data_IF_843677915214
#
_entry.id   IF_843677915214
#
_cell.length_a   1.000
_cell.length_b   1.000
_cell.length_c   1.000
_cell.angle_alpha   90.00
_cell.angle_beta   90.00
_cell.angle_gamma   90.00
#
_symmetry.space_group_name_H-M   'P 1'
#
loop_
_entity.id
_entity.type
_entity.pdbx_description
1 polymer ?
#
# COMPACT_ATOMS: atom_id res chain seq x y z
N UNK A 1 14.48 -5.14 30.48
CA UNK A 1 13.80 -4.41 29.36
C UNK A 1 12.39 -4.48 30.25
N UNK A 2 11.38 -3.67 29.89
CA UNK A 2 10.00 -3.58 30.39
C UNK A 2 8.43 -4.29 29.27
N UNK A 3 8.12 -4.65 30.30
CA UNK A 3 6.67 -5.02 29.51
C UNK A 3 5.81 -3.22 28.91
N UNK A 4 5.69 -2.33 29.90
CA UNK A 4 5.01 -1.72 29.24
C UNK A 4 5.66 -0.96 28.10
N UNK A 5 4.92 -0.90 27.46
CA UNK A 5 4.68 -0.74 25.88
C UNK A 5 5.44 1.11 25.71
N UNK A 6 4.29 1.97 26.97
CA UNK A 6 4.55 3.27 27.14
C UNK A 6 6.38 3.92 27.44
N UNK A 7 6.77 2.89 27.80
CA UNK A 7 8.03 3.47 28.27
C UNK A 7 9.50 2.23 26.91
N UNK A 8 10.15 3.47 26.88
CA UNK A 8 11.51 2.81 26.70
C UNK A 8 12.26 2.49 27.69
N UNK A 9 13.73 1.13 27.60
CA UNK A 9 13.27 0.16 26.45
C UNK A 9 12.05 -0.75 26.46
N UNK A 10 11.33 -1.14 25.75
CA UNK A 10 10.40 -2.13 25.33
C UNK A 10 10.77 -3.24 24.12
N UNK A 11 10.22 -4.53 24.64
CA UNK A 11 10.43 -5.58 23.96
C UNK A 11 8.94 -6.32 23.19
N UNK A 12 8.78 -5.93 22.24
CA UNK A 12 7.55 -6.32 21.71
C UNK A 12 7.95 -7.99 21.63
N UNK A 13 8.56 -8.60 20.89
CA UNK A 13 8.60 -10.42 20.99
C UNK A 13 9.98 -10.44 21.60
N UNK A 14 9.94 -11.25 23.09
CA UNK A 14 10.68 -11.64 23.86
C UNK A 14 11.78 -12.33 23.11
N UNK A 15 13.36 -12.17 23.40
CA UNK A 15 14.45 -12.73 22.73
C UNK A 15 14.63 -12.48 21.61
N UNK A 16 13.82 -11.90 20.97
CA UNK A 16 14.39 -11.02 19.33
C UNK A 16 14.81 -9.46 19.02
N UNK A 17 15.80 -9.25 19.49
CA UNK A 17 16.66 -8.01 19.72
C UNK A 17 16.23 -6.77 18.02
N UNK A 18 15.82 -7.45 17.19
CA UNK A 18 15.22 -7.01 15.57
C UNK A 18 13.76 -6.07 16.57
N UNK A 19 13.22 -6.04 17.21
CA UNK A 19 11.40 -5.60 17.76
C UNK A 19 12.08 -5.23 19.07
N UNK A 20 13.18 -4.91 19.70
CA UNK A 20 13.77 -3.94 20.51
C UNK A 20 13.79 -2.84 20.63
N UNK A 21 12.40 -1.91 21.02
CA UNK A 21 12.07 -0.66 20.70
C UNK A 21 12.92 0.19 22.10
N UNK A 22 13.83 1.55 21.40
CA UNK A 22 13.11 2.14 20.35
C UNK A 22 13.98 2.03 18.70
N UNK A 23 15.23 1.28 19.56
CA UNK A 23 15.78 0.75 18.36
C UNK A 23 15.27 -0.18 16.54
N UNK A 24 13.90 -0.77 16.95
CA UNK A 24 13.37 -1.47 15.97
C UNK A 24 12.56 -0.14 15.04
N UNK A 25 12.33 1.29 15.49
CA UNK A 25 12.03 2.65 14.88
C UNK A 25 13.07 3.00 14.18
N UNK A 26 14.66 3.07 14.12
CA UNK A 26 15.35 3.25 13.87
C UNK A 26 15.48 2.86 12.55
N UNK A 27 16.79 3.30 11.74
CA UNK A 27 17.41 2.57 10.64
C UNK A 27 17.98 0.47 11.24
N UNK A 28 17.96 0.23 10.30
CA UNK A 28 18.29 -1.20 10.24
C UNK A 28 19.76 -1.18 9.06
N UNK A 29 21.36 -0.60 9.75
CA UNK A 29 22.28 -0.50 8.72
C UNK A 29 22.51 -2.02 7.90
N UNK A 30 22.32 -3.08 8.40
CA UNK A 30 22.66 -4.84 8.18
C UNK A 30 21.28 -5.05 7.60
N UNK A 31 20.60 -4.47 6.92
CA UNK A 31 19.39 -4.50 5.71
C UNK A 31 19.28 -3.71 4.44
N UNK A 32 19.33 -4.20 3.50
CA UNK A 32 19.26 -3.77 2.33
C UNK A 32 17.78 -3.01 1.83
N UNK A 33 16.93 -3.39 2.32
CA UNK A 33 15.47 -2.54 2.40
C UNK A 33 15.35 -1.85 3.51
N UNK A 34 14.57 -0.73 4.18
CA UNK A 34 14.14 -0.31 5.15
C UNK A 34 12.94 0.44 4.89
N UNK A 35 11.38 0.63 5.46
CA UNK A 35 10.40 0.82 4.88
C UNK A 35 9.65 1.52 6.13
N UNK A 36 9.52 2.83 6.22
CA UNK A 36 8.77 3.30 7.01
C UNK A 36 7.66 3.65 6.30
N UNK A 37 6.17 3.54 6.64
CA UNK A 37 5.10 4.21 6.32
C UNK A 37 4.19 4.66 7.54
N UNK A 38 3.63 5.48 6.91
CA UNK A 38 2.30 6.16 8.11
C UNK A 38 1.31 6.54 6.99
N UNK A 39 0.02 6.56 7.84
CA UNK A 39 -1.11 6.91 6.54
C UNK A 39 -2.47 7.03 8.16
N UNK A 40 -3.54 8.04 7.49
CA UNK A 40 -4.01 8.22 8.59
C UNK A 40 -5.30 9.24 7.80
N UNK A 41 -6.53 9.21 8.53
CA UNK A 41 -7.91 9.92 8.19
C UNK A 41 -7.62 11.35 9.00
N UNK A 42 -8.15 12.33 8.43
CA UNK A 42 -7.89 13.76 9.18
C UNK A 42 -8.76 14.57 8.65
N UNK A 43 -9.54 15.63 9.84
CA UNK A 43 -10.77 15.89 9.99
C UNK A 43 -10.30 17.49 10.42
N UNK A 44 -10.68 18.59 9.44
CA UNK A 44 -10.89 19.80 9.72
C UNK A 44 -11.98 20.45 10.64
N UNK A 45 -11.90 20.21 11.51
CA UNK A 45 -13.64 20.48 12.60
C UNK A 45 -14.08 21.93 11.84
N UNK A 46 -13.13 22.92 11.64
CA UNK A 46 -13.84 24.47 11.21
C UNK A 46 -14.59 24.33 10.02
N UNK A 47 -13.90 23.38 9.15
CA UNK A 47 -14.38 23.76 7.69
C UNK A 47 -15.53 22.49 7.59
N UNK A 48 -15.26 21.11 8.13
CA UNK A 48 -16.17 20.36 7.64
C UNK A 48 -15.51 19.29 7.24
N UNK A 49 -14.44 19.95 6.31
CA UNK A 49 -13.92 18.68 5.19
C UNK A 49 -12.82 17.70 5.89
N UNK A 50 -13.15 16.56 5.13
CA UNK A 50 -12.53 15.26 5.59
C UNK A 50 -11.71 15.38 4.43
N UNK A 51 -9.80 14.63 5.26
CA UNK A 51 -8.84 14.17 3.99
C UNK A 51 -8.24 13.29 4.79
N UNK A 52 -7.50 12.73 3.90
CA UNK A 52 -6.23 11.46 4.08
C UNK A 52 -4.96 11.63 3.67
N UNK A 53 -4.16 11.03 4.02
CA UNK A 53 -2.56 11.22 3.76
C UNK A 53 -2.08 9.92 3.92
N UNK A 54 -0.75 9.45 2.82
CA UNK A 54 -0.33 8.63 3.55
C UNK A 54 1.44 9.24 3.03
N UNK A 55 2.32 8.54 3.55
CA UNK A 55 4.01 9.06 3.25
C UNK A 55 4.55 7.18 3.34
N UNK A 56 5.59 7.36 2.52
CA UNK A 56 6.71 6.23 2.42
C UNK A 56 8.03 6.90 2.42
N UNK A 57 8.63 6.27 4.07
CA UNK A 57 10.38 6.73 3.39
C UNK A 57 11.11 5.31 3.25
N UNK A 58 11.43 4.96 2.42
CA UNK A 58 12.47 3.68 1.65
C UNK A 58 14.03 4.20 1.36
N UNK A 59 14.71 3.43 2.62
CA UNK A 59 16.01 3.00 2.13
C UNK A 59 15.87 1.99 1.37
N UNK A 60 16.60 1.83 -0.38
CA UNK A 60 16.98 0.51 -0.82
C UNK A 60 18.21 1.20 -1.21
N UNK A 61 19.65 -0.42 -0.83
CA UNK A 61 20.42 -0.25 -1.30
C UNK A 61 21.33 -1.76 -1.50
N UNK A 62 20.30 -2.21 -2.48
CA UNK A 62 21.31 -3.15 -3.08
C UNK A 62 22.60 -3.27 -3.14
N UNK A 63 23.16 -4.24 -2.34
CA UNK A 63 24.63 -4.89 -2.62
C UNK A 63 24.96 -3.94 -1.66
N UNK A 64 24.88 -2.89 -1.04
CA UNK A 64 25.24 -2.05 -0.17
C UNK A 64 25.65 -0.82 -1.06
N UNK A 65 25.89 -0.93 -2.29
CA UNK A 65 26.29 0.06 -3.11
C UNK A 65 25.32 1.34 -3.86
N UNK A 66 24.95 0.69 -4.98
CA UNK A 66 23.59 1.28 -5.49
C UNK A 66 22.84 1.95 -4.27
N UNK A 67 22.72 2.81 -4.37
CA UNK A 67 21.23 3.73 -3.60
C UNK A 67 20.06 3.96 -4.82
N UNK A 68 18.63 3.25 -3.76
CA UNK A 68 17.51 3.32 -4.91
C UNK A 68 16.70 4.14 -3.74
N UNK A 69 16.86 5.08 -2.68
CA UNK A 69 16.26 5.36 -1.85
C UNK A 69 15.36 6.22 -2.38
N UNK A 70 14.10 6.07 -1.74
CA UNK A 70 12.79 7.14 -2.16
C UNK A 70 12.21 7.83 -0.53
N UNK A 71 11.32 8.57 -1.10
CA UNK A 71 10.13 9.29 -0.44
C UNK A 71 9.15 9.83 -1.12
N UNK A 72 7.81 9.67 -0.16
CA UNK A 72 6.51 9.46 -1.29
C UNK A 72 5.21 10.04 -0.19
N UNK A 73 4.95 11.27 -0.70
CA UNK A 73 3.77 11.73 0.39
C UNK A 73 2.45 11.35 -0.93
N UNK A 74 1.31 11.64 -0.27
CA UNK A 74 -0.36 12.03 -1.08
C UNK A 74 -0.79 12.79 -0.26
N UNK A 75 -1.55 13.45 -0.67
CA UNK A 75 -2.61 14.05 0.47
C UNK A 75 -3.91 13.83 -0.76
N UNK A 76 -5.35 13.15 0.35
CA UNK A 76 -6.41 12.81 -0.85
C UNK A 76 -7.87 13.65 0.26
N UNK A 77 -8.59 14.55 -0.58
CA UNK A 77 -9.80 15.18 -0.34
C UNK A 77 -10.94 14.25 -0.27
N UNK A 78 -11.38 13.41 0.55
CA UNK A 78 -12.28 12.84 0.76
C UNK A 78 -14.01 13.08 0.23
N UNK A 79 -13.86 14.69 0.54
CA UNK A 79 -15.37 14.75 0.07
C UNK A 79 -15.38 15.30 -1.83
N UNK A 80 -14.47 15.56 -2.15
CA UNK A 80 -14.65 15.52 -3.63
C UNK A 80 -13.85 14.49 -4.50
N UNK A 81 -12.91 13.87 -4.11
CA UNK A 81 -12.18 13.12 -4.21
C UNK A 81 -11.00 13.43 -5.18
N UNK A 82 -10.37 14.50 -5.04
CA UNK A 82 -9.33 14.80 -5.90
C UNK A 82 -7.90 14.57 -4.63
N UNK A 83 -6.72 14.11 -5.68
CA UNK A 83 -5.90 13.53 -5.05
C UNK A 83 -4.68 14.46 -5.39
N UNK A 84 -3.15 14.76 -4.58
CA UNK A 84 -2.34 14.41 -4.86
C UNK A 84 -1.23 13.83 -4.61
N UNK A 85 -0.62 13.39 -5.46
CA UNK A 85 0.84 12.78 -5.22
C UNK A 85 2.38 12.78 -5.61
N UNK A 86 3.15 13.04 -4.99
CA UNK A 86 4.75 13.09 -5.18
C UNK A 86 5.60 12.14 -4.63
N UNK A 87 6.71 11.98 -5.46
CA UNK A 87 7.53 10.66 -5.34
C UNK A 87 9.24 11.47 -5.51
N UNK A 88 10.04 11.47 -4.99
CA UNK A 88 11.07 11.71 -5.15
C UNK A 88 12.27 10.27 -5.03
N UNK A 89 12.96 10.63 -5.95
CA UNK A 89 14.50 9.40 -5.79
C UNK A 89 15.67 9.73 -5.34
N UNK A 90 16.55 8.75 -4.58
CA UNK A 90 18.36 9.15 -4.72
C UNK A 90 18.61 7.75 -5.33
N UNK A 91 19.19 8.30 -6.78
CA UNK A 91 19.16 6.80 -7.31
C UNK A 91 20.11 7.53 -8.33
N UNK A 92 21.26 6.74 -8.92
CA UNK A 92 22.22 6.87 -10.31
C UNK A 92 20.86 7.29 -11.50
N UNK A 93 21.69 8.10 -12.41
CA UNK A 93 22.66 8.61 -12.03
C UNK A 93 23.19 9.64 -11.45
N UNK A 94 21.68 10.53 -10.75
CA UNK A 94 22.37 11.61 -9.91
C UNK A 94 22.92 11.07 -8.58
N UNK A 95 22.86 10.39 -7.81
CA UNK A 95 23.16 10.09 -6.77
C UNK A 95 24.97 9.35 -6.52
N UNK A 96 25.35 9.47 -8.01
CA UNK A 96 27.20 9.14 -8.34
C UNK A 96 27.68 9.95 -8.54
N UNK A 97 27.13 11.22 -8.97
CA UNK A 97 28.04 12.97 -9.02
C UNK A 97 28.98 12.87 -8.13
N UNK A 98 30.31 13.17 -8.21
CA UNK A 98 30.98 13.64 -7.50
C UNK A 98 30.41 14.69 -6.39
N UNK A 99 30.16 14.45 -5.23
CA UNK A 99 30.18 15.35 -4.18
C UNK A 99 28.50 15.35 -4.16
N UNK A 100 27.76 14.60 -5.02
CA UNK A 100 26.21 14.53 -4.51
C UNK A 100 26.07 14.54 -2.88
N UNK A 101 25.36 15.41 -2.36
CA UNK A 101 24.87 14.55 -1.34
C UNK A 101 24.00 13.35 -1.29
N UNK A 102 24.00 12.32 -0.30
CA UNK A 102 22.61 11.75 -0.41
C UNK A 102 21.37 12.40 0.69
N UNK A 103 20.12 11.98 0.08
CA UNK A 103 19.12 12.80 0.04
C UNK A 103 18.13 12.25 1.30
N UNK A 104 18.33 10.82 1.65
CA UNK A 104 17.93 10.21 2.46
C UNK A 104 19.02 10.00 3.95
N UNK A 105 18.68 10.40 5.27
CA UNK A 105 19.57 10.85 6.39
C UNK A 105 18.67 9.70 7.33
N UNK A 106 19.53 8.76 8.24
CA UNK A 106 18.71 7.68 9.12
C UNK A 106 19.66 7.66 10.14
N UNK A 107 19.04 7.56 11.77
CA UNK A 107 19.89 7.20 12.76
C UNK A 107 19.59 6.05 12.89
N UNK A 108 20.23 4.66 13.48
CA UNK A 108 20.43 3.62 14.13
C UNK A 108 19.79 3.98 15.72
N UNK A 109 19.13 3.07 16.55
CA UNK A 109 18.25 3.14 17.90
C UNK A 109 17.57 3.84 18.11
N UNK A 110 16.71 4.64 17.40
CA UNK A 110 15.39 5.30 17.27
C UNK A 110 14.85 6.33 16.01
N UNK A 111 13.73 6.65 15.93
CA UNK A 111 13.75 6.93 14.65
C UNK A 111 13.93 8.61 14.52
N UNK A 112 14.83 8.87 13.79
CA UNK A 112 15.27 10.11 13.00
C UNK A 112 15.11 9.90 11.26
N UNK A 113 14.57 10.42 11.05
CA UNK A 113 14.38 10.24 9.47
C UNK A 113 14.14 11.71 8.68
N UNK A 114 15.06 11.99 7.92
CA UNK A 114 15.17 13.15 6.85
C UNK A 114 15.18 12.73 5.79
N UNK A 115 14.66 13.02 4.53
CA UNK A 115 14.68 13.10 3.28
C UNK A 115 14.60 14.49 2.62
N UNK A 116 15.81 14.79 1.63
CA UNK A 116 15.81 16.30 1.09
C UNK A 116 15.46 15.75 -0.42
N UNK A 117 14.54 16.89 -0.38
CA UNK A 117 14.16 16.56 -2.08
C UNK A 117 14.23 17.97 -2.71
N UNK A 118 13.99 18.30 -3.97
CA UNK A 118 14.28 19.98 -4.95
C UNK A 118 12.56 20.55 -4.05
N UNK A 119 11.63 20.36 -3.60
CA UNK A 119 10.90 20.78 -3.05
C UNK A 119 10.94 21.39 -1.46
N UNK A 120 11.92 20.93 -0.84
CA UNK A 120 12.10 21.04 0.77
C UNK A 120 12.60 19.52 1.37
N UNK A 121 12.30 19.78 3.09
CA UNK A 121 13.34 18.32 3.35
C UNK A 121 12.01 18.18 4.54
N UNK A 122 11.22 16.75 4.01
CA UNK A 122 10.43 15.62 4.27
C UNK A 122 11.42 15.02 5.97
N UNK A 123 10.36 14.75 7.10
CA UNK A 123 10.87 14.37 8.20
C UNK A 123 9.81 13.61 9.16
N UNK A 124 10.69 12.48 9.44
CA UNK A 124 9.67 12.24 10.94
C UNK A 124 10.86 11.66 11.88
N UNK A 125 10.76 12.19 13.05
CA UNK A 125 11.27 12.05 14.51
C UNK A 125 10.47 11.76 15.55
N UNK A 126 11.32 11.08 16.46
CA UNK A 126 11.05 10.98 17.58
C UNK A 126 11.26 12.26 18.41
N UNK A 127 9.92 12.78 19.02
CA UNK A 127 9.98 13.96 19.94
C UNK A 127 10.87 13.52 21.27
N UNK A 128 11.44 14.57 22.27
CA UNK A 128 12.01 14.65 23.39
C UNK A 128 11.56 15.37 24.52
N UNK A 129 11.67 15.06 25.56
CA UNK A 129 11.14 15.80 26.94
C UNK A 129 11.88 17.20 26.77
N UNK A 130 12.03 17.80 28.33
CA UNK A 130 12.80 18.65 28.63
C UNK A 130 14.15 18.60 28.94
N UNK A 131 14.56 17.33 29.12
CA UNK A 131 15.90 16.89 29.55
C UNK A 131 16.52 16.15 28.44
N UNK A 132 16.23 16.10 26.97
CA UNK A 132 16.50 15.72 26.20
C UNK A 132 15.85 13.89 25.89
N UNK A 133 15.31 12.96 26.40
CA UNK A 133 15.32 11.95 26.59
C UNK A 133 14.36 11.97 25.47
N UNK A 134 14.20 10.37 25.42
CA UNK A 134 13.07 9.82 24.08
C UNK A 134 11.57 9.87 24.65
N UNK A 135 10.48 10.68 24.24
CA UNK A 135 9.12 10.39 24.39
C UNK A 135 8.49 9.31 23.56
N UNK A 136 8.69 7.87 24.24
CA UNK A 136 7.88 6.55 23.50
C UNK A 136 6.47 7.22 22.73
N UNK A 137 7.12 6.56 21.72
CA UNK A 137 6.03 6.99 20.06
C UNK A 137 5.67 7.84 19.73
N UNK A 138 5.63 8.93 20.59
CA UNK A 138 5.33 10.20 20.32
C UNK A 138 6.65 10.83 19.39
N UNK A 139 5.54 11.74 17.71
CA UNK A 139 6.83 11.67 16.74
C UNK A 139 5.95 13.50 16.89
N UNK A 140 7.18 13.81 15.79
CA UNK A 140 6.85 15.19 15.01
C UNK A 140 7.05 14.88 13.16
N UNK A 141 5.92 14.88 12.41
CA UNK A 141 5.87 14.52 10.82
C UNK A 141 5.88 15.81 10.39
N UNK A 142 6.69 16.04 9.42
CA UNK A 142 6.57 16.93 8.62
C UNK A 142 6.78 16.66 7.01
N UNK A 143 6.01 16.39 6.36
CA UNK A 143 6.18 16.36 4.58
C UNK A 143 5.94 17.26 3.83
N UNK A 144 6.73 16.83 2.67
CA UNK A 144 6.34 18.44 1.94
C UNK A 144 6.03 17.28 0.35
N UNK A 145 5.46 18.34 -0.35
CA UNK A 145 5.91 17.63 -1.80
C UNK A 145 4.89 18.52 -3.24
N UNK A 146 4.85 17.97 -4.40
CA UNK A 146 4.31 18.63 -5.42
C UNK A 146 3.36 18.26 -6.26
N UNK A 147 2.09 18.11 -5.94
CA UNK A 147 1.32 17.19 -6.74
C UNK A 147 1.57 17.21 -8.46
N UNK A 148 0.88 16.60 -8.95
CA UNK A 148 0.68 16.46 -10.61
C UNK A 148 -0.06 17.94 -11.36
N UNK A 149 -0.53 18.77 -10.69
CA UNK A 149 -0.56 20.10 -11.40
C UNK A 149 0.59 20.81 -11.22
N UNK A 150 1.18 20.61 -10.20
CA UNK A 150 2.52 21.29 -9.56
C UNK A 150 2.03 22.50 -8.53
N UNK A 151 0.83 22.28 -7.80
CA UNK A 151 0.54 23.06 -6.30
C UNK A 151 1.21 21.85 -5.44
N UNK A 152 1.98 23.07 -4.73
CA UNK A 152 2.56 22.31 -3.44
C UNK A 152 1.74 21.68 -2.44
N UNK A 153 2.17 20.61 -1.58
CA UNK A 153 1.92 19.96 -0.63
C UNK A 153 2.64 20.32 0.67
N UNK A 154 1.95 20.48 2.05
CA UNK A 154 2.47 20.28 2.99
C UNK A 154 2.05 19.87 4.19
N UNK A 155 1.89 18.97 4.69
CA UNK A 155 1.24 18.30 6.22
C UNK A 155 2.48 18.67 7.17
N UNK A 156 2.26 18.97 8.25
CA UNK A 156 3.15 19.18 9.37
C UNK A 156 1.94 18.59 10.99
N UNK A 157 2.35 17.34 11.30
CA UNK A 157 1.62 16.61 12.55
C UNK A 157 2.34 16.34 13.88
N UNK A 158 1.94 16.64 14.55
CA UNK A 158 1.78 15.82 16.18
C UNK A 158 1.31 14.38 15.41
N UNK A 159 1.97 13.39 16.52
CA UNK A 159 1.33 11.86 16.10
C UNK A 159 1.50 11.19 17.52
N UNK A 160 0.91 10.77 17.73
CA UNK A 160 1.09 9.85 19.26
C UNK A 160 -0.06 8.59 19.18
N UNK A 161 0.40 7.58 18.81
CA UNK A 161 -0.29 6.45 18.83
C UNK A 161 -1.02 6.04 20.07
N UNK A 162 -1.92 5.65 20.30
CA UNK A 162 -2.77 4.93 21.06
C UNK A 162 -2.86 3.42 21.80
N UNK A 163 -1.94 2.80 21.10
CA UNK A 163 -1.73 1.51 21.18
C UNK A 163 -0.16 1.21 21.24
N UNK A 164 0.08 -0.32 21.44
CA UNK A 164 0.92 -1.24 21.12
C UNK A 164 1.25 -1.44 19.90
N UNK A 165 2.49 -1.08 19.56
CA UNK A 165 2.73 -2.06 18.24
C UNK A 165 2.64 -3.70 18.54
N UNK A 166 2.09 -3.82 17.00
CA UNK A 166 1.85 -5.40 17.21
C UNK A 166 2.68 -5.81 15.81
N UNK A 167 3.16 -7.35 16.19
CA UNK A 167 4.30 -8.04 15.65
C UNK A 167 2.94 -8.35 14.26
N UNK A 168 3.43 -8.14 12.92
CA UNK A 168 2.71 -9.02 11.88
C UNK A 168 2.78 -10.40 12.04
N UNK A 169 0.99 -11.08 11.56
CA UNK A 169 0.89 -12.74 12.12
C UNK A 169 1.35 -13.01 13.44
N UNK A 170 1.16 -11.59 14.45
CA UNK A 170 1.00 -12.14 15.82
C UNK A 170 2.01 -12.72 16.25
N UNK A 171 1.51 -13.58 17.43
CA UNK A 171 2.36 -14.95 17.90
C UNK A 171 3.07 -16.13 16.99
N UNK A 172 2.26 -16.14 15.95
CA UNK A 172 2.40 -17.03 14.71
C UNK A 172 3.79 -16.84 14.14
N UNK A 173 3.53 -15.45 13.99
CA UNK A 173 5.01 -15.57 12.57
C UNK A 173 6.05 -14.46 14.16
N UNK A 174 5.76 -13.89 14.71
CA UNK A 174 6.51 -12.97 15.63
C UNK A 174 6.59 -11.43 14.91
N UNK A 175 6.48 -11.07 13.78
CA UNK A 175 6.91 -10.13 12.74
C UNK A 175 7.56 -10.29 12.09
N UNK A 176 8.22 -11.91 12.22
CA UNK A 176 8.95 -12.20 11.02
C UNK A 176 8.27 -13.39 10.06
N UNK A 177 8.22 -12.92 8.77
CA UNK A 177 7.33 -13.44 7.58
C UNK A 177 8.72 -13.55 6.41
N UNK A 178 7.70 -14.06 5.93
CA UNK A 178 8.18 -14.06 4.10
C UNK A 178 7.34 -13.51 3.34
N UNK A 179 8.20 -12.27 2.68
CA UNK A 179 7.62 -10.87 1.80
C UNK A 179 8.48 -10.91 0.63
N UNK A 180 7.92 -10.76 -0.75
CA UNK A 180 8.00 -10.98 -1.81
C UNK A 180 9.47 -11.94 -2.35
N UNK A 181 8.97 -13.36 -1.83
CA UNK A 181 10.07 -14.48 -1.30
C UNK A 181 11.17 -13.82 -0.50
N UNK A 182 11.01 -13.47 0.50
CA UNK A 182 12.07 -13.00 1.18
C UNK A 182 11.82 -13.73 2.43
N UNK A 183 12.58 -14.69 3.01
CA UNK A 183 12.38 -14.77 4.69
C UNK A 183 12.72 -13.73 5.20
N UNK A 184 13.24 -13.76 6.98
CA UNK A 184 13.87 -13.11 7.54
C UNK A 184 13.25 -11.81 7.22
N UNK A 185 12.55 -11.54 6.52
CA UNK A 185 11.63 -9.66 6.77
C UNK A 185 10.98 -9.60 7.82
N UNK A 186 11.42 -8.56 8.95
CA UNK A 186 10.22 -8.15 9.97
C UNK A 186 9.89 -7.23 9.52
N UNK A 187 8.06 -7.17 10.16
CA UNK A 187 7.34 -5.98 10.04
C UNK A 187 6.58 -6.48 11.41
N UNK A 188 6.11 -4.81 11.70
CA UNK A 188 5.45 -4.92 12.70
C UNK A 188 4.55 -2.98 12.58
N UNK A 189 3.25 -3.03 13.00
CA UNK A 189 2.55 -2.05 12.90
C UNK A 189 1.83 -1.84 14.11
N UNK A 190 1.44 -0.08 14.39
CA UNK A 190 1.03 0.45 15.48
C UNK A 190 0.03 1.45 14.76
N UNK A 191 -0.68 1.23 15.65
CA UNK A 191 -2.67 2.01 14.91
C UNK A 191 -3.24 2.45 16.35
N UNK A 192 -4.46 3.54 16.14
CA UNK A 192 -4.89 4.17 16.69
C UNK A 192 -4.28 5.66 17.08
N UNK A 193 -4.27 6.85 16.03
CA UNK A 193 -3.33 7.50 16.06
C UNK A 193 -3.88 9.11 16.53
N UNK A 194 -3.80 9.50 17.39
CA UNK A 194 -3.48 10.63 17.85
C UNK A 194 -3.35 11.92 17.35
N UNK A 195 -3.94 12.38 16.26
CA UNK A 195 -2.96 13.27 14.97
C UNK A 195 -3.48 14.79 15.29
N UNK A 196 -2.69 15.82 15.12
CA UNK A 196 -2.85 17.14 15.27
C UNK A 196 -2.31 18.08 14.47
N UNK A 197 -2.32 18.65 13.53
CA UNK A 197 -1.55 19.97 13.32
C UNK A 197 -2.22 20.40 12.04
N UNK A 198 -1.26 21.19 10.72
CA UNK A 198 -1.52 21.55 9.66
C UNK A 198 -1.24 20.95 8.70
N UNK A 199 -2.46 21.32 7.67
CA UNK A 199 -2.78 20.45 5.91
C UNK A 199 -2.43 21.60 5.02
N UNK A 200 -1.54 21.51 4.13
CA UNK A 200 -1.48 22.68 3.28
C UNK A 200 -1.57 22.13 1.51
N UNK A 201 -2.25 22.50 0.99
CA UNK A 201 -2.16 21.87 -0.38
C UNK A 201 -2.64 23.11 -1.43
N UNK A 202 -1.84 23.59 -2.26
CA UNK A 202 -2.26 25.27 -3.07
C UNK A 202 -2.64 26.04 -1.75
N UNK A 203 -3.35 26.99 -2.55
CA UNK A 203 -3.72 28.22 -1.29
C UNK A 203 -4.78 27.50 -0.65
N UNK A 204 -4.78 26.13 -0.45
CA UNK A 204 -5.59 25.61 0.86
C UNK A 204 -4.64 25.55 2.06
N UNK A 205 -5.36 25.97 3.20
CA UNK A 205 -4.67 25.76 4.37
C UNK A 205 -5.67 25.35 5.11
N UNK A 206 -5.80 24.22 6.35
CA UNK A 206 -6.61 23.86 7.00
C UNK A 206 -5.68 22.96 8.44
N UNK A 207 -6.54 23.53 9.95
CA UNK A 207 -5.95 22.69 10.70
C UNK A 207 -6.69 21.71 11.10
N UNK A 208 -6.24 20.27 11.19
CA UNK A 208 -6.31 19.34 11.58
C UNK A 208 -6.16 18.63 12.31
N UNK A 209 -7.12 17.46 12.65
CA UNK A 209 -6.71 15.93 13.76
C UNK A 209 -7.18 14.91 12.85
N UNK A 210 -6.55 14.11 13.61
CA UNK A 210 -6.97 12.66 13.18
C UNK A 210 -7.22 11.74 14.51
N UNK A 211 -7.59 10.41 14.65
CA UNK A 211 -7.99 9.66 15.40
C UNK A 211 -7.63 7.92 14.68
N UNK A 212 -8.08 8.03 13.43
CA UNK A 212 -7.47 6.93 12.52
C UNK A 212 -6.33 6.78 11.98
N UNK A 213 -5.10 5.94 12.07
CA UNK A 213 -3.96 5.77 11.26
C UNK A 213 -3.55 4.51 11.49
N UNK A 214 -2.01 3.85 10.78
CA UNK A 214 -1.23 2.93 10.63
C UNK A 214 -0.34 3.28 10.77
N UNK A 215 1.33 3.33 11.60
CA UNK A 215 2.00 3.30 11.24
C UNK A 215 2.40 1.82 11.15
N UNK A 216 3.31 1.19 9.45
CA UNK A 216 4.07 0.04 9.47
C UNK A 216 5.15 0.23 9.50
N UNK A 217 5.72 -1.00 9.51
CA UNK A 217 7.78 -0.91 9.50
C UNK A 217 7.86 -2.24 8.79
N UNK A 218 9.16 -2.39 8.41
CA UNK A 218 9.30 -2.96 7.57
C UNK A 218 10.36 -3.29 6.89
N UNK A 219 11.39 -4.34 7.59
CA UNK A 219 12.66 -4.92 6.80
C UNK A 219 13.00 -5.75 6.14
N UNK A 220 14.25 -5.78 5.55
CA UNK A 220 14.40 -6.86 4.18
C UNK A 220 15.76 -6.91 4.07
N UNK A 221 16.45 -8.10 4.14
CA UNK A 221 17.49 -8.71 3.92
C UNK A 221 18.08 -8.35 2.84
N UNK A 222 17.69 -8.59 1.77
CA UNK A 222 17.62 -7.80 0.29
C UNK A 222 16.31 -6.63 -0.02
N UNK A 223 17.28 -6.29 -1.62
CA UNK A 223 16.23 -5.37 -1.71
C UNK A 223 15.00 -5.82 -2.04
N UNK A 224 13.84 -4.88 -1.22
CA UNK A 224 12.66 -5.11 -1.49
C UNK A 224 11.77 -4.98 -2.83
N UNK A 225 12.35 -4.57 -3.87
CA UNK A 225 11.78 -4.61 -5.58
C UNK A 225 12.41 -5.40 -6.64
N UNK A 226 12.98 -6.73 -5.94
CA UNK A 226 13.85 -7.98 -6.65
C UNK A 226 14.82 -8.86 -6.05
N UNK A 227 14.80 -8.02 -4.69
CA UNK A 227 16.21 -9.28 -4.23
C UNK A 227 16.07 -10.35 -3.43
N UNK A 228 14.19 -10.86 -3.88
CA UNK A 228 13.71 -12.28 -2.91
C UNK A 228 13.51 -12.64 -5.30
N UNK A 229 13.70 -12.04 -5.99
CA UNK A 229 13.44 -12.60 -7.66
C UNK A 229 14.23 -13.03 -8.50
N UNK A 230 15.71 -12.40 -7.98
CA UNK A 230 16.80 -12.58 -9.16
C UNK A 230 16.56 -10.95 -10.17
N UNK A 231 16.18 -10.18 -8.89
CA UNK A 231 16.19 -8.31 -10.02
C UNK A 231 14.97 -7.94 -10.63
N UNK A 232 13.61 -9.19 -10.83
CA UNK A 232 12.41 -8.81 -11.41
C UNK A 232 11.71 -8.07 -10.49
N UNK A 233 11.52 -6.94 -10.47
CA UNK A 233 10.97 -5.86 -9.83
C UNK A 233 9.33 -6.22 -9.78
N UNK A 234 8.88 -7.37 -11.12
CA UNK A 234 7.60 -7.07 -11.24
C UNK A 234 7.68 -9.01 -10.92
N UNK A 235 8.45 -9.60 -10.90
CA UNK A 235 8.30 -11.68 -10.33
C UNK A 235 7.05 -11.57 -9.28
N UNK A 236 7.06 -10.58 -8.73
CA UNK A 236 6.15 -10.28 -6.76
C UNK A 236 5.20 -9.35 -7.38
N UNK A 237 4.08 -9.07 -6.41
CA UNK A 237 3.28 -8.31 -6.13
C UNK A 237 2.49 -8.57 -5.03
N UNK A 238 1.68 -7.56 -4.78
CA UNK A 238 1.05 -7.67 -3.13
C UNK A 238 -0.19 -6.99 -3.17
N UNK A 239 -0.94 -7.17 -2.37
CA UNK A 239 -2.35 -6.18 -1.78
C UNK A 239 -2.09 -6.18 -0.35
N UNK A 240 -1.53 -4.79 0.35
CA UNK A 240 -2.29 -5.18 1.50
C UNK A 240 -3.39 -4.04 2.18
N UNK A 241 -3.89 -3.85 3.10
CA UNK A 241 -4.58 -3.17 3.93
C UNK A 241 -4.80 -2.76 5.30
N UNK A 242 -4.63 -1.63 5.51
CA UNK A 242 -4.79 -1.19 7.09
C UNK A 242 -6.07 -0.77 6.83
N UNK A 243 -6.91 -1.42 8.34
CA UNK A 243 -8.31 -0.92 8.43
C UNK A 243 -8.43 -0.49 9.51
N UNK A 244 -9.26 0.63 10.18
CA UNK A 244 -10.03 0.88 11.46
C UNK A 244 -11.02 0.96 11.06
N UNK A 245 -11.78 -0.48 12.09
CA UNK A 245 -13.30 -0.12 12.31
C UNK A 245 -13.95 0.64 13.54
N UNK A 246 -14.92 0.68 13.52
CA UNK A 246 -15.57 1.64 14.47
C UNK A 246 -15.84 1.14 15.66
N UNK A 247 -15.73 0.10 15.49
CA UNK A 247 -15.55 -1.11 17.11
C UNK A 247 -14.07 -0.98 17.80
N UNK A 248 -13.33 -0.46 17.42
CA UNK A 248 -11.76 -0.56 17.81
C UNK A 248 -10.88 -1.27 17.35
N UNK A 249 -11.45 -2.39 16.55
CA UNK A 249 -10.60 -3.54 15.80
C UNK A 249 -9.88 -2.93 14.95
N UNK A 250 -8.28 -2.67 14.23
CA UNK A 250 -7.78 -2.24 13.53
C UNK A 250 -7.34 -3.47 12.76
N UNK A 251 -7.35 -3.80 11.81
CA UNK A 251 -6.50 -5.03 10.96
C UNK A 251 -5.30 -4.46 9.64
N UNK A 252 -4.57 -5.68 10.07
CA UNK A 252 -3.53 -5.48 8.45
C UNK A 252 -3.70 -6.45 7.95
N UNK A 253 -3.82 -6.48 6.24
CA UNK A 253 -4.14 -8.06 5.65
C UNK A 253 -3.57 -7.72 4.66
N UNK A 254 -2.50 -8.85 4.43
CA UNK A 254 -1.47 -8.90 3.50
C UNK A 254 -1.93 -10.25 2.49
N UNK A 255 -1.67 -10.17 1.02
CA UNK A 255 -1.66 -10.80 -0.15
C UNK A 255 -0.42 -10.76 -0.80
N UNK A 256 0.00 -12.02 -0.91
CA UNK A 256 0.93 -11.92 -2.14
C UNK A 256 0.93 -12.56 -2.91
N UNK A 257 1.18 -12.43 -4.24
CA UNK A 257 1.19 -12.88 -5.69
C UNK A 257 2.57 -13.45 -6.12
N UNK A 258 2.58 -14.87 -6.89
CA UNK A 258 3.70 -15.03 -7.48
C UNK A 258 3.00 -15.08 -8.95
N UNK A 259 3.66 -13.58 -10.09
CA UNK A 259 3.48 -13.37 -11.35
C UNK A 259 4.66 -14.30 -11.74
N UNK A 260 5.53 -14.76 -11.71
CA UNK A 260 5.77 -15.55 -12.69
C UNK A 260 4.88 -17.28 -12.63
N UNK A 261 3.91 -17.34 -11.62
CA UNK A 261 3.30 -18.19 -11.50
C UNK A 261 1.79 -18.22 -11.46
N UNK A 262 1.53 -17.57 -12.52
CA UNK A 262 0.14 -17.30 -12.86
C UNK A 262 -0.66 -16.75 -11.79
N UNK A 263 0.01 -15.59 -10.92
CA UNK A 263 -0.46 -14.80 -9.57
C UNK A 263 -0.86 -16.07 -9.05
N UNK A 264 0.05 -17.00 -8.94
CA UNK A 264 -0.05 -17.59 -7.42
C UNK A 264 0.13 -17.08 -6.23
N UNK A 265 -0.91 -17.32 -5.13
CA UNK A 265 -0.99 -16.87 -3.87
C UNK A 265 0.05 -17.27 -3.37
N UNK A 266 0.85 -16.47 -2.31
CA UNK A 266 2.00 -16.99 -1.46
C UNK A 266 2.11 -16.60 0.51
N UNK A 267 2.74 -17.34 0.47
CA UNK A 267 2.46 -17.22 2.15
C UNK A 267 3.60 -15.72 2.28
N UNK A 268 3.85 -15.34 3.54
CA UNK A 268 2.51 -14.90 3.89
C UNK A 268 1.61 -14.21 3.70
N UNK A 269 0.09 -14.78 3.22
CA UNK A 269 -1.42 -14.27 2.87
C UNK A 269 -2.35 -14.32 4.38
N UNK A 270 -2.49 -13.13 5.10
CA UNK A 270 -3.04 -13.31 6.00
C UNK A 270 -4.12 -11.74 6.88
N UNK A 271 -4.51 -12.45 8.07
CA UNK A 271 -5.13 -10.81 8.50
C UNK A 271 -4.42 -10.85 9.85
N UNK A 272 -3.69 -9.70 10.38
CA UNK A 272 -3.01 -9.18 12.12
C UNK A 272 -4.19 -8.56 12.44
N UNK A 273 -4.48 -8.80 13.44
CA UNK A 273 -5.38 -8.53 14.57
C UNK A 273 -4.93 -7.08 15.19
N UNK A 274 -5.56 -6.31 15.78
CA UNK A 274 -4.94 -4.86 16.80
C UNK A 274 -6.38 -4.59 17.49
N UNK A 275 -6.39 -4.79 18.85
CA UNK A 275 -7.06 -4.45 19.81
C UNK A 275 -7.12 -3.06 20.48
N UNK A 276 -8.13 -2.42 21.14
CA UNK A 276 -7.93 -1.42 21.80
C UNK A 276 -7.92 -1.83 23.34
N UNK A 277 -8.27 -2.90 24.07
CA UNK A 277 -7.76 -3.40 25.15
C UNK A 277 -6.56 -4.34 25.06
N UNK A 278 -5.21 -3.44 25.87
CA UNK A 278 -4.10 -4.06 25.82
C UNK A 278 -4.05 -5.53 25.57
N UNK A 279 -5.32 -5.96 27.11
CA UNK A 279 -5.10 -7.33 27.70
C UNK A 279 -5.56 -8.41 26.78
N UNK A 280 -6.24 -7.92 25.29
CA UNK A 280 -6.58 -9.19 24.26
C UNK A 280 -5.44 -9.43 23.65
N UNK A 281 -4.55 -10.15 23.11
CA UNK A 281 -3.28 -10.22 22.31
C UNK A 281 -4.46 -10.40 20.70
N UNK A 282 -3.35 -10.07 19.88
CA UNK A 282 -3.21 -9.68 18.28
C UNK A 282 -3.80 -11.53 17.88
N UNK A 283 -4.18 -11.60 17.04
CA UNK A 283 -4.67 -12.78 16.36
C UNK A 283 -4.05 -13.03 15.05
N UNK A 284 -3.79 -13.74 14.41
CA UNK A 284 -3.33 -14.40 12.92
C UNK A 284 -4.68 -15.37 12.21
N UNK A 285 -5.21 -15.32 11.61
CA UNK A 285 -5.82 -15.85 10.22
C UNK A 285 -5.37 -15.77 8.53
N UNK A 286 -5.16 -17.07 8.32
CA UNK A 286 -4.66 -17.40 6.99
C UNK A 286 -5.71 -17.72 6.18
N UNK A 287 -7.13 -17.82 6.53
CA UNK A 287 -8.01 -18.20 5.58
C UNK A 287 -8.86 -17.06 5.20
N UNK A 288 -8.34 -15.81 4.78
CA UNK A 288 -8.67 -14.17 3.82
C UNK A 288 -9.04 -14.87 2.22
N UNK A 289 -10.08 -14.70 2.23
CA UNK A 289 -10.51 -14.41 1.11
C UNK A 289 -10.80 -13.10 0.05
N UNK A 290 -10.10 -12.87 -1.00
CA UNK A 290 -10.58 -11.26 -1.39
C UNK A 290 -11.37 -11.99 -2.66
N UNK A 291 -12.72 -11.54 -3.07
CA UNK A 291 -13.15 -11.64 -4.50
C UNK A 291 -12.91 -10.01 -4.61
N UNK A 292 -12.64 -9.64 -6.07
CA UNK A 292 -12.31 -8.42 -6.78
C UNK A 292 -13.61 -8.10 -7.49
N UNK A 293 -14.61 -6.87 -7.29
CA UNK A 293 -15.58 -6.95 -8.63
C UNK A 293 -15.60 -5.79 -9.30
N UNK A 294 -14.55 -5.06 -8.99
CA UNK A 294 -14.22 -4.36 -10.01
C UNK A 294 -12.63 -4.01 -10.40
N UNK A 295 -12.55 -3.35 -11.52
CA UNK A 295 -11.00 -2.87 -11.82
C UNK A 295 -11.17 -1.43 -11.82
N UNK A 296 -9.81 -1.26 -12.09
CA UNK A 296 -9.44 0.52 -12.24
C UNK A 296 -7.98 0.06 -13.37
N UNK A 297 -8.53 1.01 -14.37
CA UNK A 297 -7.08 1.38 -15.55
C UNK A 297 -5.81 1.96 -14.63
N UNK A 298 -5.01 1.81 -14.89
CA UNK A 298 -3.85 2.72 -14.45
C UNK A 298 -4.01 4.01 -15.43
N UNK A 299 -3.61 5.50 -13.76
CA UNK A 299 -3.85 6.71 -14.90
C UNK A 299 -2.44 6.86 -15.44
N UNK A 300 -2.00 7.45 -16.86
CA UNK A 300 -1.11 7.75 -17.32
C UNK A 300 -0.43 9.16 -16.93
N UNK A 301 -1.09 9.79 -15.79
CA UNK A 301 -0.66 11.00 -16.00
C UNK A 301 0.64 10.56 -14.65
N UNK A 302 0.55 9.79 -13.94
CA UNK A 302 1.71 9.11 -12.83
C UNK A 302 2.45 8.05 -13.80
N UNK A 303 3.52 8.29 -13.78
CA UNK A 303 4.38 7.35 -14.30
C UNK A 303 5.68 6.42 -13.10
N UNK A 304 5.75 5.26 -13.52
CA UNK A 304 6.29 4.83 -12.29
C UNK A 304 7.88 4.96 -13.58
N UNK A 305 8.71 4.21 -12.42
CA UNK A 305 10.26 4.73 -12.45
C UNK A 305 10.61 3.47 -13.35
N UNK A 306 10.42 2.38 -13.26
CA UNK A 306 10.44 1.08 -14.28
C UNK A 306 9.65 1.25 -15.47
N UNK A 307 9.75 1.13 -16.54
CA UNK A 307 8.97 1.23 -17.82
C UNK A 307 7.97 0.12 -18.04
N UNK A 308 7.01 0.17 -18.08
CA UNK A 308 5.47 -0.56 -18.19
C UNK A 308 5.79 -1.88 -19.01
N UNK A 309 5.53 -2.81 -19.02
CA UNK A 309 5.51 -4.10 -19.58
C UNK A 309 4.50 -3.89 -20.69
N UNK A 310 3.06 -3.33 -20.61
CA UNK A 310 2.35 -3.09 -21.49
C UNK A 310 1.74 -1.84 -20.92
N UNK A 311 1.55 -0.78 -22.33
CA UNK A 311 0.47 0.15 -22.03
C UNK A 311 -0.94 -0.09 -20.97
N UNK A 312 -1.65 -0.83 -21.54
CA UNK A 312 -2.52 -1.73 -20.76
C UNK A 312 -2.41 -2.04 -19.69
N UNK A 313 -2.87 -1.58 -18.77
CA UNK A 313 -2.93 -1.88 -16.87
C UNK A 313 -3.99 -1.41 -16.36
N UNK A 314 -4.61 -2.55 -15.70
CA UNK A 314 -5.99 -2.80 -14.60
C UNK A 314 -5.31 -3.32 -12.98
N UNK A 315 -6.12 -2.70 -12.39
CA UNK A 315 -5.55 -3.02 -10.56
C UNK A 315 -6.83 -3.14 -10.52
N UNK A 316 -6.99 -4.23 -8.97
CA UNK A 316 -8.27 -4.38 -8.51
C UNK A 316 -8.69 -3.29 -7.79
N UNK A 317 -9.96 -3.25 -8.22
CA UNK A 317 -10.83 -1.79 -7.30
C UNK A 317 -11.49 -1.73 -6.25
N UNK A 318 -12.90 -2.30 -6.50
CA UNK A 318 -14.04 -2.68 -5.48
C UNK A 318 -13.54 -4.15 -5.14
N UNK A 319 -13.56 -4.88 -4.36
CA UNK A 319 -13.84 -5.53 -3.76
C UNK A 319 -14.90 -6.26 -2.22
N UNK A 320 -14.57 -7.48 -2.12
CA UNK A 320 -15.01 -8.13 -0.44
C UNK A 320 -14.00 -9.28 -0.10
N UNK A 321 -14.28 -8.92 1.15
CA UNK A 321 -12.95 -9.77 1.80
C UNK A 321 -13.82 -10.59 2.70
N UNK A 322 -13.40 -11.84 2.86
CA UNK A 322 -14.45 -12.59 3.69
C UNK A 322 -12.80 -13.49 4.27
N UNK A 323 -13.08 -14.06 6.10
CA UNK A 323 -12.39 -14.48 6.56
C UNK A 323 -13.15 -15.87 7.82
N UNK A 324 -13.00 -17.00 7.31
CA UNK A 324 -13.89 -17.75 8.74
C UNK A 324 -13.61 -17.66 10.02
N UNK A 325 -12.32 -17.87 9.90
CA UNK A 325 -11.97 -17.67 11.78
C UNK A 325 -12.12 -16.22 12.35
N UNK A 326 -12.16 -15.48 11.74
CA UNK A 326 -12.73 -14.12 12.21
C UNK A 326 -13.92 -13.66 11.66
N UNK A 327 -14.97 -14.50 10.95
CA UNK A 327 -16.26 -14.51 10.81
C UNK A 327 -16.43 -12.81 10.15
N UNK A 328 -15.47 -12.47 9.37
CA UNK A 328 -14.88 -11.46 8.75
C UNK A 328 -15.77 -11.65 7.38
N UNK A 329 -16.13 -10.16 6.76
CA UNK A 329 -17.28 -10.70 5.62
C UNK A 329 -17.34 -8.70 5.81
N UNK A 330 -16.49 -8.20 4.56
CA UNK A 330 -16.76 -6.81 4.19
C UNK A 330 -16.74 -6.51 2.61
N UNK A 331 -17.44 -5.31 2.42
CA UNK A 331 -16.88 -5.03 0.88
C UNK A 331 -16.31 -3.81 1.50
N UNK A 332 -15.01 -3.69 0.08
CA UNK A 332 -15.09 -2.26 0.50
C UNK A 332 -14.84 -1.17 -1.07
N UNK A 333 -14.92 0.10 -0.80
CA UNK A 333 -15.01 0.98 -1.72
C UNK A 333 -13.65 2.12 -1.84
N UNK A 334 -13.11 2.21 -2.83
CA UNK A 334 -12.58 3.29 -3.19
C UNK A 334 -13.16 4.81 -2.62
N UNK A 335 -12.75 5.84 -1.87
CA UNK A 335 -13.12 6.96 -2.13
C UNK A 335 -12.31 8.09 -2.62
N UNK A 336 -11.23 7.77 -3.12
CA UNK A 336 -10.50 8.11 -4.71
C UNK A 336 -10.32 7.49 -5.65
N UNK A 337 -10.47 7.98 -7.19
CA UNK A 337 -10.52 7.06 -8.38
C UNK A 337 -9.08 6.30 -8.11
N UNK A 338 -8.77 5.38 -8.61
CA UNK A 338 -7.06 5.37 -8.80
C UNK A 338 -5.89 6.46 -8.83
N UNK A 339 -5.98 6.00 -7.40
CA UNK A 339 -4.35 7.01 -6.53
C UNK A 339 -3.23 6.08 -7.07
N UNK A 340 -2.48 6.25 -7.78
CA UNK A 340 -1.10 5.75 -8.38
C UNK A 340 -0.03 7.01 -7.62
N UNK A 341 1.08 6.24 -7.53
CA UNK A 341 2.22 6.58 -7.44
C UNK A 341 3.38 6.47 -7.59
N UNK A 342 4.24 7.22 -7.58
CA UNK A 342 5.56 7.17 -9.04
C UNK A 342 6.33 6.34 -8.14
N UNK A 343 6.15 4.76 -7.75
CA UNK A 343 7.17 3.98 -7.16
C UNK A 343 7.89 3.19 -8.16
N UNK A 344 8.51 2.36 -8.11
CA UNK A 344 9.31 1.78 -8.80
C UNK A 344 8.53 1.11 -10.17
N UNK A 345 7.18 0.66 -9.99
CA UNK A 345 6.88 -0.42 -10.23
C UNK A 345 5.19 0.04 -10.73
N UNK A 346 3.98 -0.45 -10.88
CA UNK A 346 2.48 0.06 -11.05
C UNK A 346 1.90 -0.06 -9.58
N UNK A 347 1.56 0.81 -9.10
CA UNK A 347 1.74 1.10 -7.14
C UNK A 347 0.27 2.11 -7.40
N UNK A 348 -0.48 1.50 -6.50
CA UNK A 348 -1.93 2.35 -6.47
C UNK A 348 -1.99 1.84 -4.57
N UNK A 349 -2.42 3.58 -4.18
CA UNK A 349 -2.26 2.92 -2.70
C UNK A 349 -3.56 4.32 -2.19
N UNK A 350 -4.99 4.03 -1.76
CA UNK A 350 -5.79 5.43 -1.36
C UNK A 350 -6.30 4.55 -0.56
N UNK A 351 -7.32 5.48 -0.21
CA UNK A 351 -8.52 5.97 0.66
C UNK A 351 -9.72 5.14 0.66
N UNK A 352 -10.32 3.95 1.87
CA UNK A 352 -11.24 2.98 1.91
C UNK A 352 -12.35 3.34 2.57
N UNK A 353 -13.50 3.21 2.23
CA UNK A 353 -14.47 2.64 3.35
C UNK A 353 -14.63 1.41 3.02
N UNK A 354 -15.00 0.67 4.26
CA UNK A 354 -15.29 -0.70 4.27
C UNK A 354 -16.80 -1.02 5.20
N UNK A 355 -17.30 -1.52 4.74
CA UNK A 355 -18.56 -2.05 5.66
C UNK A 355 -19.12 -3.61 6.00
N UNK A 356 -19.69 -4.03 6.67
CA UNK A 356 -19.86 -5.50 6.89
C UNK A 356 -20.09 -6.25 8.25
N UNK A 357 -19.46 -6.87 8.15
CA UNK A 357 -19.47 -7.56 9.47
C UNK A 357 -17.98 -8.43 10.13
N UNK A 358 -17.79 -8.23 11.14
CA UNK A 358 -15.99 -8.94 12.04
C UNK A 358 -16.98 -9.49 13.39
N UNK A 359 -16.49 -10.72 13.67
CA UNK A 359 -17.10 -11.84 14.41
C UNK A 359 -19.07 -11.47 14.76
N UNK A 360 -19.34 -11.53 13.27
CA UNK A 360 -20.78 -11.63 12.74
C UNK A 360 -21.59 -10.77 13.60
N UNK A 361 -20.94 -9.71 13.90
CA UNK A 361 -21.42 -8.45 14.23
C UNK A 361 -20.91 -6.89 13.07
N UNK A 362 -22.04 -6.23 13.18
CA UNK A 362 -22.18 -5.36 12.50
C UNK A 362 -21.12 -4.65 12.26
N UNK A 363 -19.89 -4.06 11.31
CA UNK A 363 -18.85 -2.68 11.22
C UNK A 363 -19.02 -2.29 9.88
N UNK A 364 -18.50 -1.27 10.52
CA UNK A 364 -17.88 0.13 9.11
C UNK A 364 -16.66 0.41 9.50
N UNK A 365 -15.27 0.81 8.44
CA UNK A 365 -14.04 1.02 8.79
C UNK A 365 -13.89 2.10 7.79
N UNK A 366 -12.36 3.01 8.29
CA UNK A 366 -11.46 4.08 7.02
C UNK A 366 -10.47 3.06 6.78
N UNK A 367 -10.20 3.02 6.15
CA UNK A 367 -8.76 1.88 5.44
C UNK A 367 -8.06 3.00 4.42
N UNK A 368 -6.88 2.46 4.27
CA UNK A 368 -5.72 2.25 2.85
C UNK A 368 -5.99 1.12 2.67
N UNK A 369 -5.86 1.02 0.93
CA UNK A 369 -5.39 0.03 0.35
C UNK A 369 -4.13 0.36 -0.79
N UNK A 370 -2.84 -0.42 -0.37
CA UNK A 370 -2.62 -0.62 -1.14
C UNK A 370 -2.32 -1.76 -2.77
N UNK A 371 -2.00 -1.69 -3.37
CA UNK A 371 -1.73 -2.66 -4.32
C UNK A 371 -1.00 -2.15 -5.81
N UNK A 372 -0.02 -3.68 -5.82
CA UNK A 372 0.53 -3.68 -7.09
C UNK A 372 0.57 -4.49 -8.00
N UNK A 373 -0.44 -5.55 -7.66
CA UNK A 373 -1.12 -6.36 -8.97
C UNK A 373 -1.70 -5.99 -10.44
N UNK A 374 -0.78 -5.63 -10.81
CA UNK A 374 -1.05 -4.79 -12.02
C UNK A 374 -1.23 -5.82 -13.03
N UNK A 375 -2.46 -5.91 -13.51
CA UNK A 375 -3.08 -7.07 -14.49
C UNK A 375 -2.71 -6.37 -16.28
N UNK A 376 -2.19 -7.14 -16.83
CA UNK A 376 -1.37 -6.45 -18.08
C UNK A 376 -1.49 -7.53 -19.14
N UNK A 377 -1.75 -9.40 -18.84
CA UNK A 377 -1.30 -10.15 -19.78
C UNK A 377 -2.95 -10.78 -20.42
N UNK A 378 -2.75 -11.07 -21.62
CA UNK A 378 -4.05 -11.28 -22.38
C UNK A 378 -4.98 -11.97 -21.02
N UNK A 379 -4.61 -13.59 -20.51
CA UNK A 379 -5.09 -13.86 -19.54
C UNK A 379 -5.23 -13.43 -18.40
N UNK A 380 -5.02 -12.14 -17.76
CA UNK A 380 -5.35 -11.42 -16.82
C UNK A 380 -6.23 -10.36 -17.61
N UNK A 381 -6.30 -10.11 -18.59
CA UNK A 381 -7.56 -9.50 -19.12
C UNK A 381 -8.45 -9.53 -19.47
N UNK A 382 -8.52 -11.13 -19.79
CA UNK A 382 -9.45 -12.21 -19.51
C UNK A 382 -10.67 -11.96 -18.45
N UNK A 383 -9.62 -11.85 -17.40
CA UNK A 383 -10.14 -11.80 -15.84
C UNK A 383 -11.18 -10.45 -15.58
N UNK A 384 -10.29 -9.68 -16.15
CA UNK A 384 -10.65 -8.11 -15.95
C UNK A 384 -12.14 -7.87 -16.98
N UNK A 385 -12.40 -8.29 -18.33
CA UNK A 385 -13.03 -8.80 -18.78
C UNK A 385 -14.63 -9.55 -17.87
N UNK A 386 -14.37 -10.60 -17.45
CA UNK A 386 -15.25 -11.39 -16.95
C UNK A 386 -15.85 -11.00 -15.73
N UNK A 387 -14.88 -10.45 -14.91
CA UNK A 387 -15.88 -9.66 -13.29
C UNK A 387 -16.36 -8.60 -13.94
N UNK A 388 -15.62 -7.47 -15.10
CA UNK A 388 -16.57 -6.57 -15.64
C UNK A 388 -17.82 -6.68 -15.91
N UNK A 389 -18.13 -7.93 -16.61
CA UNK A 389 -19.71 -8.04 -17.22
C UNK A 389 -20.40 -8.98 -16.75
N UNK A 390 -19.82 -9.71 -15.43
CA UNK A 390 -20.60 -10.21 -14.50
C UNK A 390 -21.50 -9.52 -13.53
N UNK A 391 -21.46 -8.24 -13.38
CA UNK A 391 -22.29 -7.11 -12.78
C UNK A 391 -23.11 -6.81 -14.02
N UNK A 392 -23.24 -6.58 -15.24
CA UNK A 392 -24.44 -6.36 -16.31
C UNK A 392 -25.12 -6.58 -16.52
N UNK A 393 -26.37 -5.96 -16.18
CA UNK A 393 -28.00 -6.26 -16.93
C UNK A 393 -28.12 -6.93 -18.34
N UNK A 394 -29.18 -7.95 -18.57
CA UNK A 394 -28.94 -8.93 -19.77
C UNK A 394 -28.01 -9.00 -20.35
N UNK A 395 -27.51 -7.90 -21.37
CA UNK A 395 -27.03 -7.73 -22.20
C UNK A 395 -25.62 -8.30 -22.00
N UNK A 396 -24.86 -8.16 -20.80
CA UNK A 396 -23.80 -9.11 -20.43
C UNK A 396 -23.66 -10.34 -20.59
N UNK A 397 -24.98 -11.26 -20.79
CA UNK A 397 -24.68 -12.77 -20.89
C UNK A 397 -23.98 -13.11 -22.05
N UNK A 398 -24.30 -12.42 -23.11
CA UNK A 398 -23.19 -12.81 -24.51
C UNK A 398 -21.81 -12.53 -24.54
N UNK A 399 -21.46 -11.51 -23.70
CA UNK A 399 -20.01 -10.85 -23.17
C UNK A 399 -19.82 -11.86 -22.35
N UNK A 400 -20.40 -12.35 -21.27
CA UNK A 400 -19.94 -13.28 -20.46
C UNK A 400 -19.91 -15.00 -20.80
N UNK A 401 -20.56 -15.39 -22.37
CA UNK A 401 -19.95 -16.21 -23.33
C UNK A 401 -18.85 -15.90 -23.85
N UNK A 402 -18.79 -14.95 -24.55
CA UNK A 402 -17.47 -14.27 -25.00
C UNK A 402 -16.02 -14.10 -24.20
N UNK A 403 -16.14 -14.13 -22.57
CA UNK A 403 -14.83 -13.87 -21.94
C UNK A 403 -14.59 -15.30 -21.42
N UNK A 404 -15.10 -16.58 -21.29
CA UNK A 404 -15.46 -18.26 -20.96
C UNK A 404 -14.91 -18.65 -22.64
N UNK A 405 -15.30 -18.39 -23.49
CA UNK A 405 -14.69 -18.42 -24.80
C UNK A 405 -13.69 -18.69 -25.06
N UNK A 406 -12.99 -17.05 -24.56
CA UNK A 406 -11.51 -16.34 -25.01
C UNK A 406 -10.71 -17.21 -23.59
N UNK A 407 -11.04 -17.30 -22.55
CA UNK A 407 -10.30 -18.39 -21.29
C UNK A 407 -9.73 -19.42 -22.00
N UNK A 408 -11.06 -19.88 -22.81
CA UNK A 408 -10.26 -21.52 -23.23
C UNK A 408 -9.34 -21.64 -24.47
N UNK A 409 -9.53 -20.36 -25.54
CA UNK A 409 -9.01 -20.39 -26.58
C UNK A 409 -7.50 -20.07 -26.22
N UNK A 410 -7.16 -19.20 -24.86
CA UNK A 410 -5.71 -18.79 -24.91
C UNK A 410 -5.36 -19.73 -23.91
N UNK A 411 -6.16 -20.53 -22.87
CA UNK A 411 -5.31 -21.93 -22.46
C UNK A 411 -4.60 -22.91 -23.43
N UNK A 412 -5.50 -23.07 -25.09
CA UNK A 412 -5.05 -23.53 -25.43
C UNK A 412 -4.22 -23.22 -26.74
N UNK A 413 -3.66 -21.94 -26.48
CA UNK A 413 -2.74 -21.40 -27.02
C UNK A 413 -3.44 -20.22 -28.68
N UNK A 414 -4.64 -20.63 -28.52
CA UNK A 414 -5.35 -19.91 -30.07
C UNK A 414 -5.19 -18.56 -30.15
N UNK A 415 -4.40 -17.50 -29.98
CA UNK A 415 -4.45 -15.93 -29.87
C UNK A 415 -5.58 -15.48 -30.89
N UNK A 416 -4.85 -16.14 -32.07
CA UNK A 416 -5.60 -15.48 -33.11
C UNK A 416 -7.01 -15.32 -33.20
N UNK A 417 -7.58 -16.39 -33.32
CA UNK A 417 -8.98 -17.07 -33.01
C UNK A 417 -9.55 -16.04 -32.05
N UNK A 418 -8.79 -16.04 -30.28
CA UNK A 418 -9.23 -15.00 -29.57
C UNK A 418 -9.48 -13.54 -30.48
N UNK A 419 -8.38 -13.33 -30.69
CA UNK A 419 -8.63 -11.63 -30.93
C UNK A 419 -9.71 -11.77 -32.48
N UNK A 420 -9.91 -12.94 -33.10
CA UNK A 420 -11.01 -12.57 -34.82
C UNK A 420 -12.50 -13.10 -33.96
N UNK A 421 -12.41 -13.61 -32.39
CA UNK A 421 -13.64 -13.26 -31.46
C UNK A 421 -14.11 -11.74 -31.13
N UNK A 422 -13.00 -11.12 -30.50
CA UNK A 422 -13.30 -9.46 -30.22
C UNK A 422 -13.39 -8.89 -31.09
N UNK A 423 -13.16 -8.97 -32.56
CA UNK A 423 -13.27 -8.15 -33.04
C UNK A 423 -14.32 -8.30 -33.92
N UNK A 424 -15.40 -9.49 -33.46
CA UNK A 424 -16.74 -9.92 -33.97
C UNK A 424 -18.03 -9.36 -32.89
N UNK A 425 -17.65 -8.55 -31.87
CA UNK A 425 -18.20 -8.74 -30.70
C UNK A 425 -18.77 -7.15 -31.04
N UNK A 426 -20.31 -7.34 -31.06
CA UNK A 426 -21.05 -6.02 -31.18
C UNK A 426 -20.78 -4.83 -30.62
N UNK A 427 -20.85 -3.73 -30.95
CA UNK A 427 -20.52 -2.35 -30.13
C UNK A 427 -21.24 -2.44 -29.10
N UNK A 428 -20.09 -2.27 -28.48
CA UNK A 428 -21.01 -1.63 -26.49
C UNK A 428 -21.30 -0.15 -25.95
N UNK A 429 -21.79 0.23 -25.20
CA UNK A 429 -22.31 1.33 -25.21
C UNK A 429 -21.22 2.40 -23.69
N UNK A 430 -21.10 1.76 -23.26
CA UNK A 430 -19.79 1.62 -21.88
C UNK A 430 -18.32 1.59 -22.68
N UNK A 431 -18.14 3.21 -22.77
CA UNK A 431 -16.75 3.62 -22.60
C UNK A 431 -15.60 2.75 -22.11
N UNK A 432 -15.88 2.39 -21.06
CA UNK A 432 -14.99 1.81 -20.34
C UNK A 432 -14.60 0.52 -20.81
N UNK A 433 -16.36 -0.52 -20.96
CA UNK A 433 -15.56 -1.55 -21.56
C UNK A 433 -14.76 -1.57 -23.04
N UNK A 434 -15.70 -0.57 -24.09
CA UNK A 434 -14.82 -0.53 -25.34
C UNK A 434 -13.60 -0.54 -25.24
N UNK A 435 -12.84 0.04 -24.13
CA UNK A 435 -11.72 0.51 -24.08
C UNK A 435 -10.93 -0.64 -23.56
N UNK A 436 -11.68 -1.44 -23.28
CA UNK A 436 -10.87 -2.83 -22.67
C UNK A 436 -10.87 -4.01 -23.42
N UNK A 437 -11.97 -3.82 -24.19
CA UNK A 437 -11.75 -4.89 -25.77
C UNK A 437 -10.82 -4.49 -26.16
N UNK A 438 -10.39 -3.01 -26.88
CA UNK A 438 -9.99 -2.86 -26.88
C UNK A 438 -8.42 -3.07 -26.82
N UNK A 439 -7.68 -2.88 -25.79
CA UNK A 439 -7.07 -3.05 -24.86
C UNK A 439 -6.52 -4.15 -25.25
N UNK A 440 -7.30 -5.42 -25.09
CA UNK A 440 -6.90 -6.82 -25.48
C UNK A 440 -7.29 -7.18 -26.73
N UNK A 441 -7.64 -6.94 -27.80
CA UNK A 441 -7.41 -6.93 -28.98
C UNK A 441 -5.86 -6.50 -29.30
N UNK A 442 -5.75 -5.62 -28.75
CA UNK A 442 -4.54 -4.79 -29.07
C UNK A 442 -2.97 -5.93 -28.14
N UNK A 443 -3.43 -6.32 -26.99
CA UNK A 443 -2.34 -7.42 -26.11
C UNK A 443 -2.30 -8.76 -26.70
N UNK A 444 -3.57 -9.59 -27.61
CA UNK A 444 -3.71 -10.58 -28.26
C UNK A 444 -2.66 -10.54 -29.88
N UNK A 445 -2.76 -9.24 -30.65
CA UNK A 445 -2.41 -9.12 -31.54
C UNK A 445 -0.60 -8.27 -31.50
N UNK A 446 -0.17 -8.50 -30.22
CA UNK A 446 1.13 -7.81 -30.69
C UNK A 446 1.74 -8.81 -30.22
N UNK A 447 1.75 -10.56 -29.90
CA UNK A 447 2.21 -11.22 -29.27
C UNK A 447 2.57 -12.17 -30.92
N UNK A 448 2.78 -11.91 -32.30
CA UNK A 448 2.68 -12.74 -33.55
C UNK A 448 4.43 -12.12 -34.18
#
# INVERSE_FOLDING_TARGET
MNSDWRSYPFQLVPGDSQLDFPAAEGEHPDQESDTWFIAGQLDAAETGRSFAFLTIFNKNRPGGTVVADFYTMALFDLDSGDYGTYTDYDMPPASLEPGAPRKLALVPGYLDIHYSSGVGTASWTTCRDADGGLLPYTYRVSLVGEDQAGRPMRLDLAVTPTRAPTPVGASTYNGKICCFGQDETYSYFQTGMAMTGTLRWGDLVQQVSGSSGHIDRQWFPKYAGGGGTGGDPRARSHEWRTINFDNGVDLSIWRQFDRTNGNALQPFTGVTTSHPDPAIPPECAEDVEVTVSSYVRWPEAVRPLVRPQAPARYLPDRHRITCRTLQLDIVGEPLVPAPAHGLPIEYMEGPYRYSGTLWGKPVTGFAFNERSLALYRDWELVEVLATTVTDMEPAGRDLQSVADVLGQLLAAGRRREAAELLAGVKPVESGSLTTLLEDLIAVLSAAD
#
